data_IF_095648366908
#
_entry.id   IF_095648366908
#
_cell.length_a   1.000
_cell.length_b   1.000
_cell.length_c   1.000
_cell.angle_alpha   90.00
_cell.angle_beta   90.00
_cell.angle_gamma   90.00
#
_symmetry.space_group_name_H-M   'P 1'
#
loop_
_entity.id
_entity.type
_entity.pdbx_description
1 polymer ?
#
# COMPACT_ATOMS: atom_id res chain seq x y z
N UNK A 1 12.45 6.24 -14.88
CA UNK A 1 13.36 4.96 -14.88
C UNK A 1 11.92 4.57 -16.27
N UNK A 2 12.99 3.71 -17.30
CA UNK A 2 12.08 3.04 -18.29
C UNK A 2 11.94 1.36 -17.99
N UNK A 3 10.91 1.31 -17.57
CA UNK A 3 10.66 0.03 -16.76
C UNK A 3 9.48 -0.61 -17.83
N UNK A 4 9.72 -2.50 -18.15
CA UNK A 4 8.60 -2.61 -18.87
C UNK A 4 8.03 -3.50 -17.88
N UNK A 5 6.82 -4.38 -18.48
CA UNK A 5 5.86 -4.96 -18.22
C UNK A 5 5.24 -5.92 -18.85
N UNK A 6 4.70 -7.10 -18.28
CA UNK A 6 4.56 -8.28 -18.52
C UNK A 6 3.36 -9.38 -17.65
N UNK A 7 2.64 -9.82 -18.70
CA UNK A 7 2.00 -11.17 -17.98
C UNK A 7 2.47 -12.14 -17.78
N UNK A 8 3.16 -12.80 -16.65
CA UNK A 8 3.46 -14.60 -16.10
C UNK A 8 3.16 -15.32 -16.35
N UNK A 9 1.83 -15.25 -15.57
CA UNK A 9 0.65 -16.30 -15.76
C UNK A 9 -0.44 -15.83 -15.47
N UNK A 10 -1.84 -16.75 -15.72
CA UNK A 10 -3.23 -16.82 -15.48
C UNK A 10 -4.00 -17.44 -15.67
N UNK A 11 -5.02 -17.24 -15.06
CA UNK A 11 -5.81 -18.37 -14.90
C UNK A 11 -7.48 -17.72 -15.00
N UNK A 12 -8.80 -18.46 -14.78
CA UNK A 12 -9.69 -17.92 -15.07
C UNK A 12 -10.29 -16.80 -13.73
N UNK A 13 -9.26 -16.57 -12.83
CA UNK A 13 -9.93 -15.91 -11.64
C UNK A 13 -8.77 -15.26 -10.79
N UNK A 14 -7.27 -15.61 -11.98
CA UNK A 14 -6.13 -14.67 -11.22
C UNK A 14 -5.05 -14.17 -12.78
N UNK A 15 -4.77 -13.22 -12.81
CA UNK A 15 -3.17 -12.82 -13.34
C UNK A 15 -2.45 -12.17 -12.66
N UNK A 16 -0.78 -12.92 -13.09
CA UNK A 16 0.39 -12.42 -12.57
C UNK A 16 1.10 -11.41 -13.18
N UNK A 17 1.26 -10.41 -13.23
CA UNK A 17 2.10 -9.28 -13.44
C UNK A 17 3.54 -9.15 -13.17
N UNK A 18 4.21 -8.36 -13.77
CA UNK A 18 5.32 -8.19 -13.63
C UNK A 18 6.08 -6.99 -14.09
N UNK A 19 6.97 -5.92 -13.52
CA UNK A 19 7.70 -4.70 -13.77
C UNK A 19 8.63 -5.02 -13.96
N UNK A 20 9.48 -5.18 -15.33
CA UNK A 20 10.88 -5.61 -15.36
C UNK A 20 12.15 -4.32 -15.62
N UNK A 21 13.49 -4.79 -15.20
CA UNK A 21 13.94 -3.48 -15.65
C UNK A 21 14.55 -3.62 -17.11
N UNK A 22 14.38 -2.69 -17.81
CA UNK A 22 14.43 -2.80 -18.94
C UNK A 22 15.58 -3.34 -19.58
N UNK A 23 17.00 -3.20 -19.02
CA UNK A 23 17.58 -3.41 -19.98
C UNK A 23 18.20 -5.09 -19.72
N UNK A 24 18.37 -5.19 -17.65
CA UNK A 24 18.68 -7.10 -17.76
C UNK A 24 17.19 -7.72 -17.58
N UNK A 25 16.29 -7.23 -17.86
CA UNK A 25 15.21 -7.76 -17.97
C UNK A 25 14.67 -8.53 -16.61
N UNK A 26 15.36 -7.90 -15.39
CA UNK A 26 15.11 -7.94 -14.20
C UNK A 26 13.99 -8.39 -13.53
N UNK A 27 13.39 -9.14 -12.73
CA UNK A 27 12.15 -8.39 -11.99
C UNK A 27 12.29 -7.75 -11.04
N UNK A 28 11.41 -6.26 -11.19
CA UNK A 28 11.43 -5.43 -10.06
C UNK A 28 10.46 -5.40 -9.29
N UNK A 29 9.08 -5.67 -9.59
CA UNK A 29 7.97 -5.52 -9.21
C UNK A 29 7.11 -7.03 -9.61
N UNK A 30 6.39 -8.02 -8.49
CA UNK A 30 5.68 -9.01 -9.06
C UNK A 30 4.42 -8.65 -8.40
N UNK A 31 3.31 -8.71 -9.28
CA UNK A 31 2.02 -8.51 -8.47
C UNK A 31 0.93 -9.48 -9.45
N UNK A 32 0.35 -10.18 -8.25
CA UNK A 32 -1.00 -11.35 -8.43
C UNK A 32 -2.07 -10.19 -8.02
N UNK A 33 -3.28 -10.72 -9.26
CA UNK A 33 -4.34 -9.86 -9.64
C UNK A 33 -5.27 -10.89 -9.03
N UNK A 34 -6.30 -10.87 -8.06
CA UNK A 34 -6.93 -12.15 -7.78
C UNK A 34 -8.15 -11.96 -7.36
N UNK A 35 -9.59 -12.28 -8.09
CA UNK A 35 -11.00 -11.90 -8.36
C UNK A 35 -11.18 -12.29 -6.97
N UNK A 36 -11.99 -10.89 -6.12
CA UNK A 36 -12.43 -11.38 -4.77
C UNK A 36 -11.16 -11.04 -3.80
N UNK A 37 -9.91 -11.33 -3.94
CA UNK A 37 -8.98 -10.54 -3.30
C UNK A 37 -8.97 -9.26 -2.40
N UNK A 38 -9.28 -8.65 -1.49
CA UNK A 38 -9.10 -7.70 -0.65
C UNK A 38 -8.16 -7.11 -0.81
N UNK A 39 -7.09 -7.59 -0.86
CA UNK A 39 -5.85 -7.08 -0.85
C UNK A 39 -5.17 -6.67 -2.23
N UNK A 40 -4.54 -6.05 -3.04
CA UNK A 40 -3.77 -5.26 -3.38
C UNK A 40 -2.13 -6.05 -2.95
N UNK A 41 -1.22 -7.12 -3.82
CA UNK A 41 0.09 -7.45 -3.23
C UNK A 41 1.16 -7.42 -4.42
N UNK A 42 2.32 -6.68 -3.57
CA UNK A 42 3.24 -6.42 -4.75
C UNK A 42 4.74 -7.01 -3.99
N UNK A 43 5.60 -7.76 -4.45
CA UNK A 43 6.54 -8.06 -4.11
C UNK A 43 7.46 -7.15 -4.90
N UNK A 44 8.29 -6.68 -4.25
CA UNK A 44 9.69 -5.33 -4.74
C UNK A 44 10.66 -6.41 -4.60
N UNK A 45 11.77 -6.45 -5.35
CA UNK A 45 13.13 -6.77 -5.79
C UNK A 45 13.98 -5.55 -6.23
N UNK A 46 15.47 -5.50 -6.28
CA UNK A 46 16.45 -5.17 -6.64
C UNK A 46 16.35 -3.61 -6.05
N UNK A 47 16.34 -3.40 -4.47
CA UNK A 47 16.31 -2.07 -4.04
C UNK A 47 15.42 -1.89 -4.69
N UNK A 48 14.16 -1.43 -5.33
CA UNK A 48 13.09 -0.61 -5.70
C UNK A 48 12.32 -0.47 -4.38
N UNK A 49 12.42 1.16 -4.63
CA UNK A 49 11.68 1.54 -3.75
C UNK A 49 9.81 2.21 -4.13
N UNK A 50 9.01 1.45 -2.95
CA UNK A 50 7.58 1.74 -3.31
C UNK A 50 7.58 2.79 -3.04
N UNK A 51 6.09 4.04 -3.66
CA UNK A 51 5.62 5.08 -3.69
C UNK A 51 4.10 4.84 -4.00
N UNK A 52 3.30 5.18 -3.23
CA UNK A 52 1.54 4.94 -3.10
C UNK A 52 1.67 6.58 -3.27
N UNK A 53 0.98 6.94 -4.56
CA UNK A 53 0.43 8.48 -4.87
C UNK A 53 -1.29 8.43 -4.58
N UNK A 54 -1.56 9.35 -3.97
CA UNK A 54 -3.03 9.78 -4.40
C UNK A 54 -3.15 10.94 -4.98
N UNK A 55 -3.84 10.87 -6.03
CA UNK A 55 -4.33 11.11 -7.77
C UNK A 55 -5.51 12.27 -7.25
N UNK A 56 -6.53 11.86 -6.38
CA UNK A 56 -7.71 12.35 -6.02
C UNK A 56 -8.18 12.34 -4.68
N UNK A 57 -7.53 11.91 -4.00
CA UNK A 57 -7.82 12.35 -2.43
C UNK A 57 -6.51 12.52 -1.34
N UNK A 58 -6.35 12.92 -0.42
CA UNK A 58 -5.63 13.60 0.62
C UNK A 58 -5.00 12.70 1.78
N UNK A 59 -4.13 12.18 1.76
CA UNK A 59 -3.04 11.65 3.15
C UNK A 59 -3.50 12.31 4.28
N UNK A 60 -4.29 12.23 5.18
CA UNK A 60 -4.61 12.99 6.16
C UNK A 60 -4.26 12.59 7.70
N UNK A 61 -3.63 11.73 7.84
CA UNK A 61 -3.22 10.41 9.46
C UNK A 61 -2.63 9.41 8.22
N UNK A 62 -1.58 9.14 9.48
CA UNK A 62 -0.53 7.91 9.02
C UNK A 62 -0.46 7.52 10.34
N UNK A 63 -0.43 6.14 10.61
CA UNK A 63 -0.27 5.22 11.89
C UNK A 63 0.50 4.15 11.64
N UNK A 64 1.56 4.11 12.75
CA UNK A 64 2.44 2.78 12.41
C UNK A 64 2.10 1.75 14.22
N UNK A 65 2.63 0.47 13.93
CA UNK A 65 3.18 -0.01 15.03
C UNK A 65 2.84 0.26 16.05
N UNK A 66 3.57 1.48 16.32
CA UNK A 66 3.70 2.08 18.20
C UNK A 66 2.55 2.66 18.12
N UNK A 67 1.72 2.20 19.36
CA UNK A 67 0.71 2.97 19.98
C UNK A 67 0.04 4.35 19.51
N UNK A 68 -1.06 4.33 18.38
CA UNK A 68 -1.49 5.60 18.71
C UNK A 68 -0.91 6.54 18.12
N UNK A 69 0.28 7.21 17.88
CA UNK A 69 0.83 8.82 18.03
C UNK A 69 0.87 8.26 16.19
N UNK A 70 0.07 9.60 15.46
CA UNK A 70 -0.37 9.69 14.42
C UNK A 70 1.25 11.21 14.57
N UNK A 71 2.15 10.60 13.76
CA UNK A 71 3.07 11.72 13.05
C UNK A 71 2.45 13.06 12.95
N UNK A 72 2.67 14.34 13.10
CA UNK A 72 2.06 15.21 12.40
C UNK A 72 2.26 15.54 10.79
N UNK A 73 3.55 15.03 10.27
CA UNK A 73 4.30 14.83 9.05
C UNK A 73 5.36 13.84 9.42
N UNK A 74 5.95 13.36 8.30
CA UNK A 74 7.35 12.98 8.00
C UNK A 74 7.84 11.43 7.96
N UNK A 75 8.35 10.50 8.86
CA UNK A 75 9.08 9.39 8.51
C UNK A 75 7.71 8.82 9.51
N UNK A 76 7.24 7.61 9.12
CA UNK A 76 6.34 6.27 9.83
C UNK A 76 7.44 5.33 9.40
N UNK A 77 7.12 4.32 10.27
CA UNK A 77 8.26 2.85 10.39
C UNK A 77 7.04 2.15 10.70
N UNK A 78 7.11 0.82 10.48
CA UNK A 78 6.52 -0.45 11.16
C UNK A 78 5.93 -1.39 9.88
N UNK A 79 5.44 -2.59 10.12
CA UNK A 79 4.84 -4.08 9.47
C UNK A 79 3.50 -3.99 9.10
N UNK A 80 2.49 -2.76 10.04
CA UNK A 80 1.27 -1.99 9.45
C UNK A 80 1.44 -0.88 9.34
N UNK A 81 0.83 -0.55 8.63
CA UNK A 81 0.72 0.87 8.62
C UNK A 81 -0.58 1.32 8.39
N UNK A 82 -1.88 2.20 8.84
CA UNK A 82 -2.76 2.52 8.66
C UNK A 82 -2.90 4.30 8.26
N UNK A 83 -3.41 4.10 7.19
CA UNK A 83 -3.52 5.19 6.19
C UNK A 83 -5.21 5.84 6.55
N UNK A 84 -5.11 7.56 6.68
CA UNK A 84 -6.09 8.15 6.63
C UNK A 84 -6.54 8.76 5.68
N UNK A 85 -7.39 8.33 4.67
CA UNK A 85 -7.51 9.42 3.50
C UNK A 85 -8.72 10.52 3.64
N UNK A 86 -8.74 11.76 2.83
CA UNK A 86 -10.19 12.72 2.44
C UNK A 86 -10.49 12.23 4.01
N UNK A 87 -9.72 12.70 5.16
CA UNK A 87 -10.63 13.46 6.59
C UNK A 87 -11.31 12.25 6.98
N UNK A 88 -10.59 10.61 7.40
CA UNK A 88 -11.59 9.82 7.95
C UNK A 88 -12.78 8.98 6.81
N UNK A 89 -13.15 9.83 5.86
CA UNK A 89 -13.91 8.76 4.90
C UNK A 89 -13.33 7.97 4.36
N UNK A 90 -12.03 6.92 4.27
CA UNK A 90 -11.46 6.12 3.83
C UNK A 90 -10.27 5.86 4.23
N UNK A 91 -10.34 4.71 4.89
CA UNK A 91 -9.38 3.90 5.74
C UNK A 91 -8.10 3.04 4.99
N UNK A 92 -7.21 3.01 4.74
CA UNK A 92 -6.74 1.94 4.08
C UNK A 92 -5.65 1.41 5.06
N UNK A 93 -5.13 -0.09 4.92
CA UNK A 93 -3.82 -0.55 5.48
C UNK A 93 -3.00 -1.02 4.68
N UNK A 94 -1.72 -0.56 4.84
CA UNK A 94 -0.72 -1.49 4.18
C UNK A 94 0.38 -2.22 5.28
N UNK A 95 0.30 -3.41 4.85
CA UNK A 95 0.80 -4.64 5.55
C UNK A 95 2.35 -4.44 5.19
N UNK A 96 3.52 -5.22 5.45
CA UNK A 96 4.61 -5.26 5.38
C UNK A 96 5.45 -6.68 5.66
N UNK A 97 5.85 -7.58 4.96
CA UNK A 97 6.74 -8.55 5.41
C UNK A 97 7.65 -8.26 6.71
N UNK A 98 8.21 -7.28 5.93
CA UNK A 98 9.09 -7.04 6.96
C UNK A 98 9.28 -5.37 7.53
N UNK A 99 9.90 -4.91 8.51
CA UNK A 99 9.46 -3.67 8.88
C UNK A 99 10.17 -2.55 7.68
N UNK A 100 9.11 -1.49 6.98
CA UNK A 100 9.63 -0.76 6.29
C UNK A 100 9.37 0.90 6.65
N UNK A 101 9.82 2.04 5.89
CA UNK A 101 9.73 2.95 6.73
C UNK A 101 9.29 3.99 5.30
N UNK A 102 8.38 4.57 5.69
CA UNK A 102 7.70 5.68 4.27
C UNK A 102 7.87 7.34 5.02
N UNK A 103 8.47 7.92 3.98
CA UNK A 103 7.82 9.32 4.41
C UNK A 103 6.45 9.75 3.33
N UNK A 104 5.82 10.79 4.50
CA UNK A 104 4.31 11.04 3.93
C UNK A 104 4.08 12.06 3.78
N UNK A 105 3.62 12.97 2.93
CA UNK A 105 2.57 13.83 2.80
C UNK A 105 1.36 14.05 2.22
N UNK A 106 0.72 14.76 1.67
CA UNK A 106 -0.65 14.92 1.94
C UNK A 106 -1.58 14.15 0.18
N UNK A 107 -0.17 14.08 -0.58
CA UNK A 107 0.01 13.28 -1.82
C UNK A 107 0.37 12.24 -1.81
N UNK A 108 1.50 11.54 -1.25
CA UNK A 108 2.00 10.24 -1.63
C UNK A 108 2.80 9.85 -0.04
N UNK A 109 2.83 8.42 -0.11
CA UNK A 109 3.42 7.89 0.85
C UNK A 109 4.95 6.99 -0.04
N UNK A 110 6.28 7.75 0.15
CA UNK A 110 7.03 7.38 -0.50
C UNK A 110 8.19 6.32 0.79
N UNK A 111 8.92 5.49 0.22
CA UNK A 111 9.88 4.57 1.00
C UNK A 111 11.13 5.90 0.81
N UNK A 112 11.83 5.50 2.18
CA UNK A 112 12.80 6.52 2.23
C UNK A 112 14.15 5.49 2.24
N UNK A 113 14.06 4.68 2.61
CA UNK A 113 15.01 3.27 1.89
C UNK A 113 14.35 1.99 1.93
N UNK A 114 15.10 1.20 0.59
CA UNK A 114 14.69 -0.08 0.59
C UNK A 114 15.24 -0.99 1.23
N UNK A 115 14.54 -1.74 1.64
CA UNK A 115 15.19 -2.96 2.50
C UNK A 115 15.73 -3.67 1.91
N UNK A 116 17.23 -4.18 2.43
CA UNK A 116 18.76 -4.51 1.58
C UNK A 116 18.16 -6.11 0.95
N UNK A 117 16.81 -6.66 1.30
CA UNK A 117 16.06 -7.69 0.93
C UNK A 117 14.96 -7.18 0.24
N UNK A 118 14.47 -8.37 -1.12
CA UNK A 118 13.28 -8.32 -1.68
C UNK A 118 11.80 -8.43 -0.49
N UNK A 119 10.86 -8.03 -0.48
CA UNK A 119 10.25 -7.20 0.30
C UNK A 119 8.73 -7.46 0.13
N UNK A 120 7.55 -8.00 0.42
CA UNK A 120 6.39 -7.81 -0.07
C UNK A 120 5.27 -6.77 0.57
N UNK A 121 4.53 -5.82 -0.10
CA UNK A 121 3.28 -4.81 0.72
C UNK A 121 2.54 -5.56 0.06
N UNK A 122 1.61 -5.80 1.37
CA UNK A 122 -0.06 -5.28 0.73
C UNK A 122 -1.05 -4.60 1.01
N UNK A 123 -1.90 -3.87 0.39
CA UNK A 123 -2.37 -2.84 1.01
C UNK A 123 -4.02 -3.12 0.57
N UNK A 124 -5.00 -2.82 1.58
CA UNK A 124 -6.52 -3.26 1.77
C UNK A 124 -7.35 -1.72 2.42
N UNK A 125 -8.27 -1.95 1.66
CA UNK A 125 -8.98 -0.76 2.23
C UNK A 125 -9.94 -1.15 3.26
N UNK A 126 -10.21 -0.76 4.44
CA UNK A 126 -10.78 -1.20 5.27
C UNK A 126 -12.43 -0.06 4.98
N UNK A 127 -13.49 -1.31 4.66
CA UNK A 127 -14.07 -0.32 4.49
C UNK A 127 -15.39 -0.22 6.12
N UNK A 128 -15.27 0.86 6.91
CA UNK A 128 -16.55 1.03 7.68
C UNK A 128 -17.72 0.79 6.75
N UNK A 129 -18.57 -0.31 7.26
CA UNK A 129 -19.75 -0.34 6.09
C UNK A 129 -20.12 0.55 6.52
N UNK A 130 -20.91 0.76 5.14
CA UNK A 130 -22.19 1.69 4.88
C UNK A 130 -23.10 2.23 6.17
N UNK A 131 -22.41 3.29 6.40
CA UNK A 131 -23.22 4.38 7.86
C UNK A 131 -24.91 3.63 8.17
N UNK A 132 -24.81 2.34 9.34
CA UNK A 132 -25.93 1.83 9.37
C UNK A 132 -26.98 3.11 9.70
N UNK A 133 -27.82 3.46 9.28
CA UNK A 133 -29.20 4.27 9.40
C UNK A 133 -29.79 3.61 10.43
N UNK A 134 -29.02 3.22 11.90
CA UNK A 134 -29.51 2.95 13.51
C UNK A 134 -29.03 3.10 14.14
N UNK A 135 -28.98 4.54 14.74
CA UNK A 135 -29.68 4.28 16.37
C UNK A 135 -29.57 6.08 16.70
N UNK A 136 -31.02 6.33 16.15
CA UNK A 136 -32.16 7.21 17.09
C UNK A 136 -31.89 6.84 18.73
N UNK A 137 -30.77 7.21 19.38
CA UNK A 137 -30.85 7.40 20.95
C UNK A 137 -31.75 8.11 21.58
N UNK A 138 -32.96 7.54 21.41
CA UNK A 138 -34.00 8.51 22.63
C UNK A 138 -33.63 8.25 24.21
N UNK A 139 -33.40 8.88 24.55
CA UNK A 139 -33.37 8.81 26.02
C UNK A 139 -33.40 11.11 26.10
#
# INVERSE_FOLDING_TARGET
EKVDHEVTSYDALSVTGQYLDRQTRAPLVTYPLVRGSPYLTAAFRGGVLPKLAFLHCQLTGVAGNADGARPAKGVVTGTRIVLTLNQTLQTWVLYADQQVSFRWDAASLSAVVAPKVDFTLRLAAIDFGTPTAAATQVL
#
